data_IF_854135218441
#
_entry.id   IF_854135218441
#
_cell.length_a   1.000
_cell.length_b   1.000
_cell.length_c   1.000
_cell.angle_alpha   90.00
_cell.angle_beta   90.00
_cell.angle_gamma   90.00
#
_symmetry.space_group_name_H-M   'P 1'
#
loop_
_entity.id
_entity.type
_entity.pdbx_description
1 polymer ?
#
# COMPACT_ATOMS: atom_id res chain seq x y z
N UNK A 1 -31.19 8.29 -28.89
CA UNK A 1 -31.56 8.61 -27.17
C UNK A 1 -29.65 8.53 -26.96
N UNK A 2 -29.44 10.29 -26.90
CA UNK A 2 -27.87 9.90 -25.93
C UNK A 2 -27.82 9.89 -24.25
N UNK A 3 -27.48 8.76 -24.32
CA UNK A 3 -27.77 8.21 -22.58
C UNK A 3 -26.65 8.44 -22.40
N UNK A 4 -26.63 9.20 -21.51
CA UNK A 4 -25.22 9.83 -20.52
C UNK A 4 -24.93 8.94 -19.35
N UNK A 5 -23.76 8.37 -19.58
CA UNK A 5 -23.66 7.13 -18.58
C UNK A 5 -22.82 7.54 -17.43
N UNK A 6 -23.30 7.61 -15.94
CA UNK A 6 -23.10 8.08 -14.94
C UNK A 6 -22.00 6.98 -14.18
N UNK A 7 -21.09 7.58 -14.02
CA UNK A 7 -20.50 6.19 -12.86
C UNK A 7 -20.22 7.09 -11.52
N UNK A 8 -19.80 6.14 -10.16
CA UNK A 8 -19.74 6.47 -8.74
C UNK A 8 -18.55 5.51 -8.61
N UNK A 9 -17.56 6.02 -7.62
CA UNK A 9 -16.69 5.10 -7.01
C UNK A 9 -16.67 5.66 -5.57
N UNK A 10 -17.10 5.00 -4.57
CA UNK A 10 -16.86 5.16 -3.15
C UNK A 10 -15.39 4.36 -2.46
N UNK A 11 -14.71 4.87 -2.00
CA UNK A 11 -13.56 3.98 -1.19
C UNK A 11 -14.18 3.93 0.35
N UNK A 12 -12.86 3.07 1.19
CA UNK A 12 -12.85 2.71 2.29
C UNK A 12 -12.81 3.75 3.49
N UNK A 13 -12.84 4.73 2.99
CA UNK A 13 -12.68 5.98 4.12
C UNK A 13 -14.41 6.94 4.24
N UNK A 14 -14.79 6.62 2.90
CA UNK A 14 -16.47 7.19 2.44
C UNK A 14 -15.57 8.51 1.59
N UNK A 15 -14.70 8.18 1.39
CA UNK A 15 -14.37 9.46 0.44
C UNK A 15 -15.04 8.68 -1.52
N UNK A 16 -15.24 9.38 -2.17
CA UNK A 16 -16.11 8.95 -3.30
C UNK A 16 -15.65 10.45 -4.55
N UNK A 17 -15.99 9.58 -5.94
CA UNK A 17 -15.92 10.37 -6.91
C UNK A 17 -17.39 9.88 -7.79
N UNK A 18 -18.20 11.01 -8.17
CA UNK A 18 -19.06 10.93 -9.31
C UNK A 18 -19.30 12.11 -10.09
N UNK A 19 -19.53 10.95 -11.54
CA UNK A 19 -19.62 11.72 -12.96
C UNK A 19 -19.86 11.39 -13.72
N UNK A 20 -19.45 11.51 -15.18
CA UNK A 20 -20.01 10.88 -16.19
C UNK A 20 -19.03 9.87 -16.80
N UNK A 21 -19.34 8.91 -16.94
CA UNK A 21 -18.86 8.05 -18.18
C UNK A 21 -18.02 8.74 -19.30
N UNK A 22 -16.51 8.48 -19.91
CA UNK A 22 -16.00 9.22 -21.12
C UNK A 22 -15.08 8.32 -21.75
N UNK A 23 -14.41 8.56 -22.81
CA UNK A 23 -13.96 8.08 -23.59
C UNK A 23 -12.95 9.64 -24.44
N UNK A 24 -11.73 8.97 -24.41
CA UNK A 24 -10.83 9.90 -25.44
C UNK A 24 -9.03 9.21 -25.49
N UNK A 25 -8.26 9.95 -26.46
CA UNK A 25 -7.32 9.34 -26.01
C UNK A 25 -6.20 9.25 -24.85
N UNK A 26 -5.63 8.77 -24.44
CA UNK A 26 -4.62 8.85 -23.45
C UNK A 26 -3.27 8.23 -23.75
N UNK A 27 -2.24 8.97 -23.28
CA UNK A 27 -0.78 9.23 -23.77
C UNK A 27 -0.24 9.36 -22.86
N UNK A 28 0.53 7.84 -22.77
CA UNK A 28 1.39 7.30 -21.55
C UNK A 28 2.95 7.99 -22.13
N UNK A 29 3.12 7.64 -23.51
CA UNK A 29 4.36 7.88 -23.27
C UNK A 29 4.61 8.17 -25.15
N UNK A 30 5.55 8.87 -25.70
CA UNK A 30 5.47 9.34 -26.98
C UNK A 30 5.17 8.54 -28.38
N UNK A 31 4.87 7.02 -27.82
CA UNK A 31 4.84 6.11 -28.12
C UNK A 31 3.74 5.17 -28.24
N UNK A 32 3.23 5.26 -26.66
CA UNK A 32 2.20 4.89 -25.98
C UNK A 32 1.32 5.62 -25.87
N UNK A 33 0.04 5.36 -26.96
CA UNK A 33 -0.91 6.12 -27.39
C UNK A 33 -1.86 4.98 -27.41
N UNK A 34 -3.15 5.27 -26.57
CA UNK A 34 -4.59 4.55 -25.90
C UNK A 34 -5.88 5.08 -26.73
N UNK A 35 -6.24 5.14 -28.32
CA UNK A 35 -6.72 5.68 -28.40
C UNK A 35 -8.26 4.72 -28.22
N UNK A 36 -9.46 5.98 -27.84
CA UNK A 36 -10.77 5.76 -27.55
C UNK A 36 -10.60 4.52 -25.55
N UNK A 37 -9.72 5.32 -24.94
CA UNK A 37 -9.32 5.10 -23.37
C UNK A 37 -10.58 5.52 -22.62
N UNK A 38 -11.23 4.65 -21.85
CA UNK A 38 -12.56 5.07 -20.83
C UNK A 38 -12.12 5.31 -19.71
N UNK A 39 -12.88 6.08 -19.15
CA UNK A 39 -12.17 7.00 -18.16
C UNK A 39 -13.90 7.55 -17.17
N UNK A 40 -13.98 8.10 -16.08
CA UNK A 40 -14.42 8.89 -15.40
C UNK A 40 -14.34 10.23 -15.63
N UNK A 41 -15.10 11.35 -15.55
CA UNK A 41 -14.94 12.48 -15.77
C UNK A 41 -15.69 13.04 -14.50
N UNK A 42 -14.32 13.38 -13.60
CA UNK A 42 -15.62 13.05 -11.87
C UNK A 42 -15.93 15.04 -11.81
N UNK A 43 -17.19 14.99 -11.49
CA UNK A 43 -18.23 16.18 -11.57
C UNK A 43 -18.05 16.54 -9.72
N UNK A 44 -18.46 15.36 -8.87
CA UNK A 44 -18.79 16.01 -7.49
C UNK A 44 -17.66 14.57 -7.00
N UNK A 45 -16.56 15.57 -6.03
CA UNK A 45 -15.28 14.51 -5.83
C UNK A 45 -15.56 15.17 -4.21
N UNK A 46 -15.51 13.84 -3.07
CA UNK A 46 -14.53 14.72 -1.59
C UNK A 46 -13.93 13.48 -1.33
N UNK A 47 -12.84 13.76 -0.81
CA UNK A 47 -11.83 13.13 -0.26
C UNK A 47 -10.73 13.76 -0.20
N UNK A 48 -9.55 13.36 0.24
CA UNK A 48 -8.28 14.01 0.49
C UNK A 48 -7.48 13.72 -0.80
N UNK A 49 -7.99 14.07 -2.11
CA UNK A 49 -6.89 13.79 -3.54
C UNK A 49 -6.05 15.10 -3.44
N UNK A 50 -6.06 15.88 -3.01
CA UNK A 50 -4.91 16.89 -3.22
C UNK A 50 -5.31 17.91 -4.11
N UNK A 51 -4.03 18.11 -5.00
CA UNK A 51 -3.87 18.97 -5.98
C UNK A 51 -3.67 18.02 -7.55
N UNK A 52 -4.07 16.97 -7.51
CA UNK A 52 -4.50 16.17 -8.88
C UNK A 52 -5.36 16.51 -9.76
N UNK A 53 -5.22 16.07 -10.70
CA UNK A 53 -6.05 16.46 -11.93
C UNK A 53 -6.72 14.94 -12.10
N UNK A 54 -7.02 13.66 -11.55
CA UNK A 54 -7.04 12.41 -11.51
C UNK A 54 -6.89 11.08 -10.80
N UNK A 55 -7.25 10.36 -10.68
CA UNK A 55 -6.19 9.03 -10.58
C UNK A 55 -6.49 7.72 -11.66
N UNK A 56 -5.46 7.15 -11.08
CA UNK A 56 -5.31 6.35 -12.07
C UNK A 56 -5.13 4.76 -11.83
N UNK A 57 -6.57 4.26 -11.62
CA UNK A 57 -6.97 2.86 -11.01
C UNK A 57 -5.88 1.86 -12.10
N UNK A 58 -5.71 1.34 -11.30
CA UNK A 58 -4.14 0.36 -11.48
C UNK A 58 -5.22 -1.32 -10.89
N UNK A 59 -6.45 -1.24 -10.96
CA UNK A 59 -7.07 -2.44 -10.40
C UNK A 59 -7.20 -3.60 -11.43
N UNK A 60 -7.50 -4.83 -11.22
CA UNK A 60 -7.99 -6.20 -12.06
C UNK A 60 -9.78 -5.89 -12.83
N UNK A 61 -9.96 -4.68 -12.32
CA UNK A 61 -11.19 -4.11 -12.87
C UNK A 61 -11.42 -4.22 -14.58
N UNK A 62 -12.22 -4.23 -15.12
CA UNK A 62 -12.32 -4.62 -16.19
C UNK A 62 -11.90 -2.77 -17.25
N UNK A 63 -12.47 -2.07 -16.65
CA UNK A 63 -11.94 -0.55 -16.67
C UNK A 63 -11.02 -0.02 -16.65
N UNK A 64 -10.30 -0.92 -15.62
CA UNK A 64 -8.80 -0.38 -15.27
C UNK A 64 -7.38 0.32 -16.32
N UNK A 65 -6.83 0.61 -16.32
CA UNK A 65 -5.65 0.95 -16.97
C UNK A 65 -4.99 0.02 -17.55
N UNK A 66 -5.06 -1.30 -16.33
CA UNK A 66 -3.89 -2.74 -16.32
C UNK A 66 -4.96 -3.18 -17.63
N UNK A 67 -6.11 -3.32 -17.41
CA UNK A 67 -7.21 -3.87 -18.50
C UNK A 67 -7.27 -3.37 -19.41
N UNK A 68 -7.64 -2.52 -19.80
CA UNK A 68 -7.63 -1.32 -21.07
C UNK A 68 -6.28 -1.24 -22.04
N UNK A 69 -5.35 -1.60 -21.34
CA UNK A 69 -3.60 -1.28 -22.25
C UNK A 69 -3.07 -2.83 -22.10
N UNK A 70 -4.25 -4.19 -21.52
CA UNK A 70 -3.64 -5.36 -21.43
C UNK A 70 -2.55 -6.01 -23.11
N UNK A 71 -3.47 -5.70 -23.98
CA UNK A 71 -2.54 -5.81 -25.03
C UNK A 71 -1.14 -5.69 -25.45
N UNK A 72 -0.63 -4.22 -25.06
CA UNK A 72 0.52 -3.96 -24.77
C UNK A 72 1.15 -4.29 -24.19
N UNK A 73 1.01 -3.71 -22.36
CA UNK A 73 1.63 -4.35 -21.62
C UNK A 73 1.46 -5.77 -20.77
N UNK A 74 0.67 -6.76 -21.46
CA UNK A 74 0.24 -7.92 -20.97
C UNK A 74 -0.64 -7.79 -19.45
N UNK A 75 -0.63 -6.77 -19.05
CA UNK A 75 -1.69 -6.90 -17.08
C UNK A 75 0.00 -6.88 -16.71
N UNK A 76 0.99 -6.55 -17.05
CA UNK A 76 1.84 -7.00 -15.85
C UNK A 76 2.56 -5.07 -15.34
N UNK A 77 2.37 -4.64 -14.23
CA UNK A 77 2.95 -3.36 -13.84
C UNK A 77 3.74 -3.47 -12.59
N UNK A 78 4.75 -2.73 -12.25
CA UNK A 78 5.58 -2.72 -11.19
C UNK A 78 5.91 -1.29 -10.84
N UNK A 79 5.55 -0.83 -9.91
CA UNK A 79 6.05 0.89 -8.89
C UNK A 79 7.08 0.71 -7.90
N UNK A 80 7.89 1.75 -7.69
CA UNK A 80 8.47 1.84 -6.34
C UNK A 80 8.08 3.36 -5.98
N UNK A 81 7.56 2.93 -4.39
CA UNK A 81 7.48 4.60 -3.82
C UNK A 81 8.89 4.97 -3.60
N UNK A 82 8.50 7.07 -3.65
CA UNK A 82 9.69 7.26 -2.94
C UNK A 82 9.79 7.82 -1.92
N UNK A 83 10.60 7.60 -0.83
CA UNK A 83 10.72 7.94 0.73
C UNK A 83 10.49 9.45 1.09
N UNK A 84 10.72 10.09 0.19
CA UNK A 84 10.06 11.62 0.21
C UNK A 84 9.83 11.93 -0.60
N UNK A 85 9.85 13.70 -0.70
CA UNK A 85 8.96 14.62 -2.49
C UNK A 85 10.34 14.93 -2.76
N UNK A 86 11.77 14.81 -2.54
CA UNK A 86 12.60 15.27 -3.14
C UNK A 86 13.07 14.13 -3.85
N UNK A 87 12.42 13.01 -3.39
CA UNK A 87 13.32 11.47 -4.33
C UNK A 87 12.07 10.77 -5.29
N UNK A 88 12.74 10.58 -6.55
CA UNK A 88 11.95 10.00 -7.61
C UNK A 88 11.33 8.68 -7.23
N UNK A 89 10.04 8.24 -7.84
CA UNK A 89 10.11 6.59 -7.76
C UNK A 89 9.68 6.05 -9.14
N UNK A 90 8.98 5.49 -9.33
CA UNK A 90 8.77 4.95 -10.96
C UNK A 90 7.83 3.93 -10.97
N UNK A 91 6.93 4.46 -12.15
CA UNK A 91 5.85 3.52 -12.64
C UNK A 91 6.17 3.01 -13.56
N UNK A 92 5.98 1.39 -14.06
CA UNK A 92 6.08 0.73 -15.19
C UNK A 92 5.50 -0.10 -15.68
N UNK A 93 5.48 -0.32 -16.89
CA UNK A 93 4.27 -1.15 -17.50
C UNK A 93 4.89 -1.74 -18.77
N UNK A 94 4.45 -3.01 -18.60
CA UNK A 94 4.91 -4.23 -19.52
C UNK A 94 5.48 -4.82 -18.55
N UNK A 95 6.36 -6.12 -19.44
CA UNK A 95 7.01 -7.13 -18.72
C UNK A 95 8.85 -6.55 -19.02
N UNK A 96 9.30 -6.46 -17.45
CA UNK A 96 11.03 -6.38 -17.28
C UNK A 96 11.64 -7.93 -16.68
N UNK A 97 12.41 -8.19 -17.30
CA UNK A 97 12.98 -9.25 -17.37
C UNK A 97 13.47 -10.12 -16.37
N UNK A 98 13.40 -9.34 -14.75
CA UNK A 98 14.53 -9.40 -13.87
C UNK A 98 13.64 -9.76 -12.62
N UNK A 99 12.22 -9.76 -12.75
CA UNK A 99 11.62 -9.78 -11.38
C UNK A 99 10.99 -11.31 -10.59
N UNK A 100 11.59 -11.29 -9.57
CA UNK A 100 10.77 -12.62 -9.05
C UNK A 100 9.38 -12.28 -8.17
N UNK A 101 8.53 -12.69 -8.37
CA UNK A 101 7.19 -13.05 -8.27
C UNK A 101 6.28 -14.26 -7.55
N UNK A 102 5.53 -13.91 -6.49
CA UNK A 102 5.01 -14.77 -5.66
C UNK A 102 3.19 -14.95 -6.11
N UNK A 103 2.66 -15.97 -6.23
CA UNK A 103 1.57 -16.11 -6.37
C UNK A 103 0.16 -15.20 -5.47
N UNK A 104 -0.66 -14.75 -6.34
CA UNK A 104 -1.64 -13.78 -5.51
C UNK A 104 -2.24 -14.57 -4.55
N UNK A 105 -2.76 -13.85 -3.42
CA UNK A 105 -3.83 -14.85 -2.29
C UNK A 105 -5.02 -15.28 -3.39
N UNK A 106 -5.87 -15.97 -3.26
CA UNK A 106 -7.44 -16.34 -3.33
C UNK A 106 -8.24 -15.44 -3.98
N UNK A 107 -8.59 -15.42 -4.90
CA UNK A 107 -9.02 -13.81 -5.69
C UNK A 107 -10.45 -14.13 -5.46
N UNK A 108 -11.40 -15.15 -4.50
CA UNK A 108 -13.05 -15.32 -4.67
C UNK A 108 -13.84 -14.78 -4.03
N UNK A 109 -13.22 -13.47 -3.01
CA UNK A 109 -13.57 -12.33 -2.34
C UNK A 109 -14.22 -10.91 -3.28
N UNK A 110 -13.47 -10.14 -3.99
CA UNK A 110 -13.55 -9.56 -4.24
C UNK A 110 -12.68 -8.86 -5.78
N UNK A 111 -12.81 -9.39 -6.79
CA UNK A 111 -12.06 -9.32 -7.98
C UNK A 111 -11.58 -8.34 -8.69
N UNK A 112 -11.75 -7.05 -8.21
CA UNK A 112 -10.95 -5.66 -8.19
C UNK A 112 -9.56 -5.72 -7.77
N UNK A 113 -9.56 -6.61 -6.15
CA UNK A 113 -7.97 -6.13 -5.18
C UNK A 113 -7.03 -7.11 -5.67
N UNK A 114 -6.11 -6.49 -5.20
CA UNK A 114 -4.85 -7.61 -5.08
C UNK A 114 -4.40 -8.05 -3.65
N UNK A 115 -4.63 -9.16 -3.37
CA UNK A 115 -5.03 -9.71 -1.96
C UNK A 115 -3.09 -10.75 -1.96
N UNK A 116 -2.92 -10.53 -0.74
CA UNK A 116 -1.86 -11.13 -0.21
C UNK A 116 -1.95 -11.46 1.49
N UNK A 117 -0.97 -13.10 1.11
CA UNK A 117 -0.98 -13.34 2.53
C UNK A 117 -0.25 -12.87 3.57
N UNK A 118 -0.50 -12.69 4.49
CA UNK A 118 0.44 -12.13 5.55
C UNK A 118 0.47 -13.57 6.37
N UNK A 119 1.79 -14.23 6.62
CA UNK A 119 1.77 -15.34 6.98
C UNK A 119 2.83 -15.12 8.48
N UNK A 120 3.44 -14.17 8.92
CA UNK A 120 3.90 -13.44 9.55
C UNK A 120 4.20 -12.10 9.91
N UNK A 121 4.79 -11.34 11.22
CA UNK A 121 4.95 -9.93 11.08
C UNK A 121 6.56 -10.55 12.29
N UNK A 122 7.29 -9.36 11.82
CA UNK A 122 8.51 -9.58 13.04
C UNK A 122 9.09 -8.24 13.38
N UNK A 123 9.37 -7.98 14.86
CA UNK A 123 9.70 -7.28 14.89
C UNK A 123 11.59 -7.15 16.01
N UNK A 124 12.47 -6.68 15.39
CA UNK A 124 13.66 -6.99 15.71
C UNK A 124 14.04 -8.30 15.15
N UNK A 125 14.48 -9.32 16.37
CA UNK A 125 14.82 -10.59 16.19
C UNK A 125 13.38 -11.40 16.49
N UNK A 126 11.80 -10.92 17.04
CA UNK A 126 11.09 -11.34 17.65
C UNK A 126 10.07 -11.77 16.52
N UNK A 127 9.90 -13.36 16.45
CA UNK A 127 8.75 -13.56 15.74
C UNK A 127 7.47 -13.47 16.56
N UNK A 128 6.59 -12.55 16.13
CA UNK A 128 5.09 -12.37 16.60
C UNK A 128 4.61 -13.48 16.61
N UNK A 129 3.66 -14.27 17.68
CA UNK A 129 2.82 -15.25 17.86
C UNK A 129 1.33 -14.50 17.24
N UNK A 130 1.21 -14.28 16.05
CA UNK A 130 -0.13 -14.13 15.82
C UNK A 130 -0.79 -15.37 15.16
N UNK A 131 -2.19 -15.92 15.45
CA UNK A 131 -2.72 -16.52 14.78
C UNK A 131 -3.21 -16.38 13.49
N UNK A 132 -2.70 -17.40 12.10
CA UNK A 132 -3.06 -17.42 10.87
C UNK A 132 -4.38 -16.97 10.33
N UNK A 133 -4.84 -17.45 11.29
CA UNK A 133 -6.69 -17.10 11.42
C UNK A 133 -6.93 -15.68 11.25
N UNK A 134 -6.36 -15.09 11.64
CA UNK A 134 -6.02 -13.31 11.86
C UNK A 134 -6.00 -12.73 10.59
N UNK A 135 -5.17 -13.56 9.56
CA UNK A 135 -5.24 -12.52 8.24
C UNK A 135 -5.97 -13.48 7.81
N UNK A 136 -6.89 -14.56 7.71
CA UNK A 136 -7.64 -15.22 6.59
C UNK A 136 -9.16 -14.60 7.13
N UNK A 137 -9.74 -14.35 8.41
CA UNK A 137 -11.09 -13.86 8.07
C UNK A 137 -11.46 -12.85 7.36
N UNK A 138 -10.59 -11.74 6.91
CA UNK A 138 -11.02 -10.90 5.80
C UNK A 138 -10.38 -10.95 4.94
N UNK A 139 -8.96 -11.46 4.83
CA UNK A 139 -8.09 -11.08 3.97
C UNK A 139 -6.94 -10.16 4.16
N UNK A 140 -5.92 -10.06 3.40
CA UNK A 140 -5.01 -8.61 3.21
C UNK A 140 -4.98 -8.57 2.13
N UNK A 141 -5.12 -6.90 1.45
CA UNK A 141 -4.57 -6.19 0.93
C UNK A 141 -3.37 -5.44 0.63
N UNK A 142 -2.67 -5.25 -0.73
CA UNK A 142 -1.95 -4.38 -0.57
C UNK A 142 -2.65 -3.65 -1.49
N UNK A 143 -2.23 -2.04 -0.99
CA UNK A 143 -3.00 -0.68 -0.91
C UNK A 143 -2.27 0.40 -1.60
N UNK A 144 -2.02 0.79 -2.60
CA UNK A 144 -1.00 2.56 -2.66
C UNK A 144 -2.04 3.50 -2.22
N UNK A 145 -3.49 3.53 -2.12
CA UNK A 145 -4.17 4.69 -1.64
C UNK A 145 -4.09 4.60 -0.23
N UNK A 146 -4.37 3.87 0.83
CA UNK A 146 -4.16 4.07 2.26
C UNK A 146 -2.37 4.43 2.33
N UNK A 147 -1.89 5.54 3.53
CA UNK A 147 -1.09 5.93 3.26
C UNK A 147 -0.27 4.89 4.60
N UNK A 148 -0.41 4.17 5.89
CA UNK A 148 -0.28 3.60 6.58
C UNK A 148 -0.98 2.14 6.23
N UNK A 149 -0.26 1.14 6.77
CA UNK A 149 -0.59 -0.11 7.13
C UNK A 149 -1.74 -0.36 7.89
N UNK A 150 -2.88 -1.00 7.87
CA UNK A 150 -3.88 -1.33 8.77
C UNK A 150 -4.19 -2.70 8.96
N UNK A 151 -4.23 -2.97 10.74
CA UNK A 151 -3.83 -4.53 11.07
C UNK A 151 -5.26 -4.80 12.05
N UNK A 152 -5.52 -5.90 11.54
CA UNK A 152 -6.64 -6.34 12.75
C UNK A 152 -6.14 -6.03 13.75
N UNK A 153 -7.36 -5.98 14.70
CA UNK A 153 -6.69 -5.45 15.97
C UNK A 153 -6.06 -6.49 16.98
N UNK A 154 -6.44 -8.04 16.64
CA UNK A 154 -5.08 -8.89 17.43
C UNK A 154 -4.12 -8.52 16.96
N UNK A 155 -3.60 -8.47 15.20
CA UNK A 155 -2.19 -8.31 14.81
C UNK A 155 -1.79 -7.14 15.40
N UNK A 156 -2.67 -5.92 15.56
CA UNK A 156 -2.14 -4.46 15.58
C UNK A 156 -1.42 -4.57 16.91
N UNK A 157 -2.34 -5.20 18.17
CA UNK A 157 -2.22 -5.09 19.39
C UNK A 157 -0.76 -5.88 19.58
N UNK A 158 -0.52 -6.55 19.15
CA UNK A 158 1.06 -7.96 19.10
C UNK A 158 1.78 -7.19 18.74
N UNK A 159 1.65 -6.41 17.67
CA UNK A 159 3.05 -5.95 17.07
C UNK A 159 3.34 -4.74 17.67
N UNK A 160 2.40 -3.58 17.75
CA UNK A 160 2.52 -2.19 18.54
C UNK A 160 3.22 -2.63 19.97
N UNK A 161 2.73 -3.62 20.88
CA UNK A 161 3.16 -4.24 22.03
C UNK A 161 4.68 -4.53 21.78
N UNK A 162 5.02 -5.41 20.86
CA UNK A 162 6.63 -5.43 21.00
C UNK A 162 7.36 -4.46 20.28
N UNK A 163 6.76 -3.43 19.75
CA UNK A 163 7.50 -1.87 18.87
C UNK A 163 7.75 -1.31 20.33
N UNK A 164 6.88 -1.38 20.67
CA UNK A 164 6.63 -0.11 22.50
C UNK A 164 7.99 -0.82 23.21
N UNK A 165 8.01 -1.64 23.33
CA UNK A 165 9.09 -2.95 24.35
C UNK A 165 9.89 -3.02 24.10
N UNK A 166 10.24 -2.49 22.56
CA UNK A 166 11.82 -2.63 22.13
C UNK A 166 12.26 -1.25 22.35
N UNK A 167 11.53 -0.33 21.86
CA UNK A 167 11.42 1.58 22.18
C UNK A 167 11.93 1.83 23.39
N UNK A 168 11.20 1.24 24.23
CA UNK A 168 11.69 1.30 25.87
C UNK A 168 12.88 0.85 26.26
N UNK A 169 13.63 -0.24 25.44
CA UNK A 169 14.71 -1.21 25.74
C UNK A 169 15.60 0.15 25.30
N UNK A 170 15.19 0.76 24.25
CA UNK A 170 16.28 1.95 23.71
C UNK A 170 15.91 3.20 24.66
N UNK A 171 15.60 3.99 25.95
CA UNK A 171 15.13 4.61 26.12
C UNK A 171 14.15 5.57 25.08
N UNK A 172 13.44 5.78 24.65
CA UNK A 172 12.39 6.47 23.60
C UNK A 172 11.26 6.41 25.01
N UNK A 173 10.79 7.39 25.31
CA UNK A 173 10.24 7.62 26.46
C UNK A 173 8.57 8.07 25.29
N UNK A 174 7.58 7.45 25.79
CA UNK A 174 6.06 7.34 25.44
C UNK A 174 6.20 8.90 25.19
N UNK A 175 4.96 9.13 24.24
CA UNK A 175 4.45 10.38 23.77
C UNK A 175 2.97 10.29 23.77
N UNK A 176 1.84 11.38 23.98
CA UNK A 176 0.66 11.24 23.48
C UNK A 176 0.28 11.04 21.84
N UNK A 177 -1.00 10.07 22.00
CA UNK A 177 -1.43 9.31 20.79
C UNK A 177 -1.22 10.91 19.28
N UNK A 178 -0.80 10.63 18.33
CA UNK A 178 -0.95 11.69 17.09
C UNK A 178 -2.62 10.96 16.06
N UNK A 179 -3.50 11.73 16.19
CA UNK A 179 -4.86 11.48 15.21
C UNK A 179 -5.18 10.13 15.41
N UNK A 180 -5.07 8.60 14.36
CA UNK A 180 -5.18 7.58 14.57
C UNK A 180 -3.96 6.87 14.77
N UNK A 181 -2.99 7.40 15.09
CA UNK A 181 -1.30 6.48 15.65
C UNK A 181 -1.18 6.47 17.17
N UNK A 182 -1.36 5.66 17.88
CA UNK A 182 -1.79 5.54 19.33
C UNK A 182 -0.46 5.27 19.91
N UNK A 183 0.55 4.87 19.01
CA UNK A 183 1.86 4.39 19.78
C UNK A 183 3.24 5.91 19.15
N UNK A 184 3.48 6.65 19.93
CA UNK A 184 3.69 7.71 19.73
C UNK A 184 5.00 7.75 20.92
N UNK A 185 6.33 8.12 20.61
CA UNK A 185 7.54 7.96 21.05
C UNK A 185 8.31 10.10 21.00
N UNK A 186 8.59 10.61 22.20
CA UNK A 186 9.35 11.82 22.58
C UNK A 186 10.99 11.64 21.68
N UNK A 187 10.65 12.39 20.28
CA UNK A 187 12.80 12.22 20.09
C UNK A 187 13.68 13.21 20.79
N UNK A 188 13.27 13.85 21.28
CA UNK A 188 14.18 15.35 22.17
C UNK A 188 15.23 14.16 23.07
N UNK A 189 16.13 14.79 22.69
CA UNK A 189 17.46 14.00 23.11
C UNK A 189 17.67 12.70 22.05
N UNK A 190 17.47 12.41 20.71
CA UNK A 190 17.99 11.85 20.19
C UNK A 190 18.76 12.23 19.02
N UNK A 191 19.72 12.60 18.47
CA UNK A 191 20.49 13.05 17.58
C UNK A 191 20.11 12.03 15.88
N UNK A 192 20.21 10.96 16.10
CA UNK A 192 20.02 10.13 15.04
C UNK A 192 18.72 9.08 15.71
N UNK A 193 17.71 9.31 14.54
CA UNK A 193 16.22 8.58 14.60
C UNK A 193 16.48 7.44 13.58
N UNK A 194 17.55 6.43 13.79
CA UNK A 194 18.50 5.63 13.28
C UNK A 194 18.19 4.04 13.92
N UNK A 195 18.50 4.19 15.32
CA UNK A 195 18.14 3.18 15.81
C UNK A 195 16.38 2.57 16.39
N UNK A 196 15.69 2.39 15.41
CA UNK A 196 14.42 1.93 15.69
C UNK A 196 14.99 0.41 15.29
N UNK A 197 14.17 -0.95 16.33
CA UNK A 197 13.81 -2.15 15.96
C UNK A 197 13.50 -2.10 14.44
N UNK A 198 14.15 -3.23 13.37
CA UNK A 198 13.71 -3.30 12.43
C UNK A 198 12.02 -4.41 12.38
N UNK A 199 12.01 -4.14 11.06
CA UNK A 199 10.25 -4.52 11.13
C UNK A 199 10.38 -5.56 10.04
N UNK A 200 9.90 -6.63 9.85
CA UNK A 200 9.80 -7.23 8.27
C UNK A 200 8.23 -8.08 7.91
N UNK A 201 7.68 -8.26 7.56
CA UNK A 201 6.73 -9.33 6.86
C UNK A 201 6.99 -10.12 6.00
N UNK A 202 6.70 -11.15 6.64
CA UNK A 202 6.68 -12.63 5.93
C UNK A 202 5.31 -13.06 4.38
N UNK A 203 4.93 -13.26 3.80
CA UNK A 203 3.87 -13.97 3.03
C UNK A 203 4.34 -15.34 2.37
N UNK A 204 3.42 -14.84 2.46
CA UNK A 204 3.12 -16.89 1.33
C UNK A 204 3.94 -17.07 0.68
N UNK A 205 4.67 -18.30 0.51
CA UNK A 205 6.06 -18.45 -0.51
C UNK A 205 7.27 -18.11 0.45
N UNK A 206 7.24 -18.02 1.62
CA UNK A 206 8.41 -17.42 2.70
C UNK A 206 8.88 -16.17 1.80
N UNK A 207 7.86 -15.19 1.14
CA UNK A 207 8.53 -13.71 0.54
C UNK A 207 8.81 -12.95 1.75
N UNK A 208 9.76 -13.00 2.44
CA UNK A 208 9.75 -11.85 3.57
C UNK A 208 10.46 -10.69 3.18
N UNK A 209 9.56 -9.83 3.76
CA UNK A 209 9.91 -8.19 3.21
C UNK A 209 10.49 -7.35 4.29
N UNK A 210 11.70 -7.08 3.79
CA UNK A 210 11.90 -6.22 5.10
C UNK A 210 11.34 -4.79 4.98
N UNK A 211 11.05 -3.58 5.62
CA UNK A 211 10.90 -2.73 6.02
C UNK A 211 12.04 -1.49 6.07
N UNK A 212 11.41 -0.58 5.30
CA UNK A 212 12.61 0.53 5.57
C UNK A 212 12.13 1.46 6.51
N UNK A 213 13.24 2.21 7.69
CA UNK A 213 13.03 2.66 8.73
C UNK A 213 11.62 3.77 8.03
N UNK A 214 11.71 4.47 7.32
CA UNK A 214 10.52 5.24 6.43
C UNK A 214 9.25 4.91 6.70
N UNK A 215 9.42 3.38 6.47
CA UNK A 215 7.84 2.37 6.15
C UNK A 215 7.76 2.29 8.03
N UNK A 216 8.44 2.35 8.85
CA UNK A 216 8.02 2.02 10.44
C UNK A 216 8.00 3.29 11.36
N UNK A 217 8.35 3.87 10.59
CA UNK A 217 8.08 5.51 11.79
C UNK A 217 7.44 6.52 10.84
N UNK A 218 6.37 7.63 11.56
CA UNK A 218 6.87 8.83 10.64
C UNK A 218 6.62 9.68 11.97
N UNK A 219 7.79 10.88 11.46
CA UNK A 219 7.84 12.67 12.56
C UNK A 219 6.65 13.18 12.36
N UNK A 220 5.40 13.33 13.32
CA UNK A 220 4.48 14.12 13.60
C UNK A 220 4.74 15.48 13.72
N UNK A 221 5.87 15.36 14.27
CA UNK A 221 6.33 17.26 14.97
C UNK A 221 7.50 17.26 14.99
N UNK A 222 8.26 18.08 15.29
CA UNK A 222 9.69 18.98 15.55
C UNK A 222 10.33 17.35 17.23
N UNK A 223 9.00 17.16 17.99
CA UNK A 223 9.43 16.57 18.88
C UNK A 223 9.07 15.31 19.54
N UNK A 224 7.77 14.53 18.42
CA UNK A 224 7.28 13.33 18.60
C UNK A 224 7.21 12.67 17.03
N UNK A 225 7.61 11.60 17.01
CA UNK A 225 7.17 10.21 15.86
C UNK A 225 6.66 9.27 16.38
N UNK A 226 5.94 8.60 15.66
CA UNK A 226 4.93 7.29 15.71
C UNK A 226 5.28 6.17 14.67
N UNK A 227 4.86 5.27 14.94
CA UNK A 227 4.61 4.13 14.53
C UNK A 227 3.63 3.93 13.61
N UNK A 228 4.25 3.93 12.22
CA UNK A 228 3.35 3.82 11.18
C UNK A 228 2.33 2.72 10.91
N UNK A 229 1.46 2.81 11.83
CA UNK A 229 0.58 1.38 11.34
C UNK A 229 -0.38 1.76 12.54
N UNK A 230 -1.72 1.30 11.97
CA UNK A 230 -2.81 1.11 12.69
C UNK A 230 -3.67 0.28 13.14
N UNK A 231 -4.31 0.12 14.43
CA UNK A 231 -5.13 -1.04 14.41
C UNK A 231 -6.45 -0.85 13.45
N UNK A 232 -7.29 -1.91 12.65
CA UNK A 232 -8.98 -2.01 12.05
C UNK A 232 -9.48 -1.26 13.72
N UNK A 233 -10.98 -1.09 13.24
CA UNK A 233 -11.73 -1.08 14.41
C UNK A 233 -12.48 -2.33 14.92
N UNK A 234 -13.07 -2.94 13.34
CA UNK A 234 -13.33 -3.95 13.41
C UNK A 234 -12.33 -5.49 13.11
N UNK A 235 -12.87 -6.17 13.70
CA UNK A 235 -11.32 -8.19 13.20
C UNK A 235 -12.20 -8.23 11.97
N UNK A 236 -13.54 -7.77 11.27
CA UNK A 236 -13.80 -8.54 9.93
C UNK A 236 -13.33 -7.75 9.24
N UNK A 237 -12.91 -5.99 9.22
CA UNK A 237 -11.91 -5.37 8.01
C UNK A 237 -10.61 -6.03 7.48
N UNK A 238 -10.27 -6.05 6.17
CA UNK A 238 -8.89 -6.33 5.71
C UNK A 238 -7.55 -5.95 6.30
N UNK A 239 -6.90 -6.68 6.79
CA UNK A 239 -5.64 -6.05 6.30
C UNK A 239 -5.08 -5.33 5.29
N UNK A 240 -4.59 -3.64 5.30
CA UNK A 240 -3.74 -3.55 4.72
C UNK A 240 -3.22 -2.50 4.57
N UNK A 241 -1.87 -3.48 3.48
CA UNK A 241 -0.53 -3.17 3.56
C UNK A 241 -0.34 -1.86 3.11
N UNK A 242 0.20 -0.83 3.57
CA UNK A 242 -0.08 0.42 3.13
C UNK A 242 1.00 1.03 2.62
N UNK A 243 0.95 2.57 2.05
CA UNK A 243 2.11 3.09 1.25
C UNK A 243 3.39 3.02 1.63
N UNK A 244 3.24 3.74 2.62
CA UNK A 244 4.08 4.10 3.82
C UNK A 244 5.13 2.56 3.82
N UNK A 245 4.63 1.47 3.71
CA UNK A 245 5.51 0.34 3.93
C UNK A 245 6.03 -0.46 3.08
N UNK A 246 5.36 0.08 1.78
CA UNK A 246 5.76 0.01 0.45
C UNK A 246 6.73 0.59 -0.36
N UNK A 247 7.15 1.76 0.61
CA UNK A 247 8.42 2.87 -0.09
C UNK A 247 9.29 2.25 0.19
N UNK A 248 10.65 2.34 -0.82
CA UNK A 248 12.08 1.61 -0.98
C UNK A 248 11.81 0.44 -1.51
N UNK A 249 10.59 0.12 -1.99
CA UNK A 249 10.31 -1.75 -2.08
C UNK A 249 10.07 -1.28 -3.92
N UNK A 250 10.18 -2.33 -4.66
CA UNK A 250 9.89 -2.61 -5.84
C UNK A 250 8.74 -3.41 -5.67
N UNK A 251 7.30 -3.35 -5.89
CA UNK A 251 6.37 -3.76 -5.94
C UNK A 251 5.75 -4.21 -7.27
N UNK A 252 5.85 -5.56 -7.75
CA UNK A 252 5.59 -6.44 -9.07
C UNK A 252 4.11 -7.02 -8.92
N UNK A 253 3.57 -6.48 -10.07
CA UNK A 253 1.73 -7.05 -10.36
C UNK A 253 2.35 -7.97 -11.76
N UNK A 254 1.57 -8.78 -11.64
CA UNK A 254 1.58 -9.79 -12.96
C UNK A 254 0.04 -10.78 -12.94
N UNK A 255 -0.39 -9.51 -13.37
CA UNK A 255 -1.82 -9.81 -12.90
C UNK A 255 -2.36 -10.76 -14.03
N UNK A 256 -2.41 -10.83 -15.18
CA UNK A 256 -2.12 -11.90 -15.93
C UNK A 256 -1.71 -13.34 -15.51
N UNK A 257 -0.86 -13.46 -14.62
CA UNK A 257 -0.77 -14.76 -14.09
C UNK A 257 -1.32 -14.94 -12.54
N UNK A 258 -2.28 -14.00 -11.82
CA UNK A 258 -2.34 -13.90 -10.30
C UNK A 258 -1.04 -13.96 -9.66
N UNK A 259 0.11 -13.32 -10.30
CA UNK A 259 0.99 -12.90 -8.56
C UNK A 259 1.10 -11.35 -8.59
N UNK A 260 1.99 -11.64 -7.42
CA UNK A 260 2.52 -10.40 -6.45
C UNK A 260 3.75 -10.59 -6.45
N UNK A 261 4.62 -9.26 -6.51
CA UNK A 261 6.22 -9.98 -6.11
C UNK A 261 6.51 -8.37 -5.30
N UNK A 262 7.71 -8.71 -4.78
CA UNK A 262 8.68 -7.88 -3.53
C UNK A 262 9.84 -8.01 -4.84
N UNK A 263 10.68 -7.40 -5.15
CA UNK A 263 11.83 -6.82 -5.87
C UNK A 263 12.76 -6.16 -5.12
N UNK A 264 14.35 -6.48 -5.00
CA UNK A 264 15.11 -5.83 -4.56
C UNK A 264 15.38 -4.97 -5.95
N UNK A 265 15.50 -3.64 -5.85
CA UNK A 265 16.02 -2.75 -7.03
C UNK A 265 17.14 -1.96 -6.59
N UNK A 266 18.27 -1.92 -6.88
CA UNK A 266 18.85 -0.51 -5.99
C UNK A 266 18.59 0.37 -7.07
N UNK A 267 17.73 1.20 -7.78
CA UNK A 267 17.10 2.17 -8.09
C UNK A 267 15.83 2.47 -7.23
N UNK A 268 15.46 1.48 -6.26
CA UNK A 268 14.33 2.08 -5.29
C UNK A 268 15.10 2.68 -4.17
N UNK A 269 16.45 3.53 -4.07
CA UNK A 269 16.87 3.90 -2.70
C UNK A 269 16.87 5.35 -2.56
#
# INVERSE_FOLDING_TARGET
RNVTCIYGVEYGDNSYTVGFFSRDKLTVTPTDVFPDFLFGCGQNNKGLFGKTAGLLGLSKGPISFVSQTAKKYGEIFSYCLPSSISSTGFLAFGKNNNNKTTKDGPQDALPIFYFIEITAISVGRTHLRINESVFKTAGAIIDSGTVITRLPPAAYNATSKEFKRQMKALNYKSAPAYSILDTCFHISGHTNITNIPPMSFTFKGNAKVKLDPSGIIVVVSSKVMCFAFAGNSDPQDFAIFGNTQQMKLEVVYDVACGKLGFAHNPSCL
#
